data_IF_502510585776
#
_entry.id   IF_502510585776
#
_cell.length_a   1.000
_cell.length_b   1.000
_cell.length_c   1.000
_cell.angle_alpha   90.00
_cell.angle_beta   90.00
_cell.angle_gamma   90.00
#
_symmetry.space_group_name_H-M   'P 1'
#
loop_
_entity.id
_entity.type
_entity.pdbx_description
1 polymer ?
#
# COMPACT_ATOMS: atom_id res chain seq x y z
N UNK A 1 9.20 26.75 -4.42
CA UNK A 1 9.57 25.37 -4.98
C UNK A 1 8.95 24.37 -4.97
N UNK A 2 9.35 23.59 -6.37
CA UNK A 2 7.82 23.31 -6.72
C UNK A 2 7.55 21.74 -6.26
N UNK A 3 5.93 21.17 -6.11
CA UNK A 3 5.71 20.23 -6.09
C UNK A 3 4.97 19.62 -7.41
N UNK A 4 5.63 19.25 -8.46
CA UNK A 4 4.98 18.77 -9.19
C UNK A 4 4.71 17.21 -8.80
N UNK A 5 3.35 17.12 -8.41
CA UNK A 5 2.66 15.80 -8.32
C UNK A 5 2.96 14.75 -9.52
N UNK A 6 3.93 14.06 -9.01
CA UNK A 6 4.07 12.52 -10.17
C UNK A 6 2.78 11.87 -9.62
N UNK A 7 2.39 11.46 -10.51
CA UNK A 7 1.14 10.44 -10.32
C UNK A 7 1.57 9.33 -9.94
N UNK A 8 2.91 8.72 -9.89
CA UNK A 8 3.08 7.74 -8.90
C UNK A 8 3.39 8.19 -7.51
N UNK A 9 4.38 9.38 -7.39
CA UNK A 9 4.46 9.44 -5.90
C UNK A 9 2.72 9.75 -5.23
N UNK A 10 2.05 10.24 -5.57
CA UNK A 10 0.57 10.17 -4.89
C UNK A 10 -0.14 8.99 -4.83
N UNK A 11 0.29 8.19 -5.54
CA UNK A 11 -0.45 6.79 -5.55
C UNK A 11 0.57 6.11 -4.24
N UNK A 12 2.33 6.62 -4.40
CA UNK A 12 3.20 5.52 -3.59
C UNK A 12 2.20 6.08 -2.16
N UNK A 13 2.19 7.59 -1.56
CA UNK A 13 1.45 8.13 -0.61
C UNK A 13 0.39 7.25 -0.08
N UNK A 14 -0.98 7.49 -1.11
CA UNK A 14 -1.75 6.75 -1.19
C UNK A 14 -1.60 5.27 -0.15
N UNK A 15 -0.94 4.63 -0.61
CA UNK A 15 -0.65 3.13 -0.34
C UNK A 15 -0.07 3.15 0.89
N UNK A 16 0.76 4.08 1.16
CA UNK A 16 1.31 4.19 2.80
C UNK A 16 0.54 4.17 3.84
N UNK A 17 -0.46 5.46 3.55
CA UNK A 17 -1.54 5.97 4.05
C UNK A 17 -2.84 4.74 4.41
N UNK A 18 -3.00 4.01 3.33
CA UNK A 18 -3.96 2.89 3.75
C UNK A 18 -3.50 1.93 4.21
N UNK A 19 -2.40 1.44 4.20
CA UNK A 19 -1.37 0.43 5.10
C UNK A 19 -1.58 0.64 6.47
N UNK A 20 -0.96 2.32 6.52
CA UNK A 20 -1.10 2.57 8.50
C UNK A 20 -2.34 2.66 8.81
N UNK A 21 -3.49 2.99 7.93
CA UNK A 21 -4.89 2.89 8.69
C UNK A 21 -5.30 1.29 8.83
N UNK A 22 -4.87 0.24 8.62
CA UNK A 22 -5.03 -1.13 8.28
C UNK A 22 -4.41 -1.42 10.08
N UNK A 23 -2.86 -1.16 9.84
CA UNK A 23 -2.27 -1.43 11.04
C UNK A 23 -2.62 -0.47 12.26
N UNK A 24 -3.17 0.39 12.38
CA UNK A 24 -3.96 1.18 13.79
C UNK A 24 -5.40 0.82 13.95
N UNK A 25 -5.99 0.59 13.05
CA UNK A 25 -7.46 -0.17 13.26
C UNK A 25 -7.41 -0.62 14.72
N UNK A 26 -6.58 -1.50 15.10
CA UNK A 26 -6.96 -2.14 16.65
C UNK A 26 -6.44 -1.56 17.97
N UNK A 27 -6.43 -0.71 17.45
CA UNK A 27 -5.59 0.26 18.62
C UNK A 27 -6.09 1.59 19.45
N UNK A 28 -7.72 1.77 18.67
CA UNK A 28 -8.77 2.26 19.26
C UNK A 28 -9.33 1.00 20.12
N UNK A 29 -9.88 1.17 21.31
CA UNK A 29 -10.87 0.12 22.16
C UNK A 29 -12.41 -0.23 21.43
N UNK A 30 -12.76 0.12 20.11
CA UNK A 30 -13.49 -0.02 19.72
C UNK A 30 -13.23 -1.64 18.78
N UNK A 31 -14.57 -2.03 18.89
CA UNK A 31 -14.06 -3.89 17.80
C UNK A 31 -14.17 -3.32 16.39
N UNK A 32 -13.44 -4.24 15.92
CA UNK A 32 -12.94 -4.12 14.15
C UNK A 32 -14.20 -4.21 13.64
N UNK A 33 -14.80 -3.74 12.35
CA UNK A 33 -15.49 -4.17 11.99
C UNK A 33 -14.89 -5.06 10.77
N UNK A 34 -15.85 -6.21 10.68
CA UNK A 34 -14.90 -7.09 9.41
C UNK A 34 -14.83 -6.65 8.25
N UNK A 35 -16.03 -5.82 8.01
CA UNK A 35 -16.01 -5.47 6.60
C UNK A 35 -14.95 -4.50 6.31
N UNK A 36 -15.32 -2.92 7.31
CA UNK A 36 -14.14 -2.31 6.80
C UNK A 36 -12.71 -2.84 7.02
N UNK A 37 -12.49 -3.85 7.53
CA UNK A 37 -10.91 -4.34 7.57
C UNK A 37 -11.55 -5.05 5.90
N UNK A 38 -11.84 -5.85 5.59
CA UNK A 38 -11.97 -6.73 4.02
C UNK A 38 -11.90 -5.07 3.27
N UNK A 39 -12.36 -4.32 3.22
CA UNK A 39 -12.51 -3.13 2.38
C UNK A 39 -10.87 -2.38 2.54
N UNK A 40 -10.64 -2.24 3.23
CA UNK A 40 -9.29 -1.67 3.74
C UNK A 40 -7.93 -2.69 2.66
N UNK A 41 -8.21 -4.00 2.97
CA UNK A 41 -7.27 -4.95 2.33
C UNK A 41 -7.63 -4.89 1.11
N UNK A 42 -8.91 -4.99 0.20
CA UNK A 42 -8.72 -5.01 -0.99
C UNK A 42 -8.70 -3.91 -1.85
N UNK A 43 -8.62 -2.66 -1.35
CA UNK A 43 -7.85 -1.39 -1.64
C UNK A 43 -6.94 -1.73 -1.16
N UNK A 44 -5.36 -2.49 -0.66
CA UNK A 44 -4.36 -2.20 -0.49
C UNK A 44 -3.76 -3.16 -1.98
N UNK A 45 -5.01 -3.89 -2.11
CA UNK A 45 -4.37 -4.81 -3.11
C UNK A 45 -4.35 -4.61 -4.65
N UNK A 46 -5.40 -3.51 -4.71
CA UNK A 46 -5.90 -2.98 -5.84
C UNK A 46 -4.53 -1.60 -5.83
N UNK A 47 -4.36 -1.58 -5.29
CA UNK A 47 -3.10 0.09 -5.02
C UNK A 47 -1.76 -0.92 -5.21
N UNK A 48 -1.38 -2.13 -4.63
CA UNK A 48 -0.20 -2.80 -5.32
C UNK A 48 0.08 -3.34 -6.27
N UNK A 49 -1.27 -4.11 -7.22
CA UNK A 49 -1.27 -3.92 -8.63
C UNK A 49 -1.16 -3.00 -9.68
N UNK A 50 -1.66 -1.93 -9.02
CA UNK A 50 -1.39 -0.84 -9.62
C UNK A 50 -0.14 0.18 -10.04
N UNK A 51 0.43 -0.10 -8.77
CA UNK A 51 2.01 0.35 -8.11
C UNK A 51 3.68 -0.63 -8.84
N UNK A 52 3.04 -1.99 -8.53
CA UNK A 52 3.82 -3.08 -9.43
C UNK A 52 4.75 -2.72 -10.54
N UNK A 53 3.92 -2.45 -11.87
CA UNK A 53 4.69 -2.34 -12.75
C UNK A 53 5.07 -1.07 -12.85
N UNK A 54 4.71 -0.10 -12.25
CA UNK A 54 5.44 1.39 -12.43
C UNK A 54 6.93 1.44 -11.96
N UNK A 55 7.61 2.35 -11.98
CA UNK A 55 9.27 2.63 -11.78
C UNK A 55 9.51 4.14 -11.37
N UNK A 56 10.25 4.25 -10.65
CA UNK A 56 10.64 5.80 -9.82
C UNK A 56 11.81 5.70 -10.80
N UNK A 57 11.25 7.74 -11.30
CA UNK A 57 12.37 8.07 -12.58
C UNK A 57 13.65 8.82 -11.60
N UNK A 58 13.61 8.62 -10.15
CA UNK A 58 15.04 9.17 -9.43
C UNK A 58 14.85 7.57 -8.38
N UNK A 59 16.09 7.45 -7.72
CA UNK A 59 16.65 6.33 -6.81
C UNK A 59 15.56 6.88 -5.35
N UNK A 60 15.64 7.68 -5.07
CA UNK A 60 14.75 7.78 -4.09
C UNK A 60 13.30 7.91 -3.94
N UNK A 61 12.77 7.86 -5.47
CA UNK A 61 11.58 7.72 -5.71
C UNK A 61 10.96 5.75 -5.88
N UNK A 62 12.34 5.39 -6.68
CA UNK A 62 12.24 3.93 -6.56
C UNK A 62 12.40 3.24 -5.45
N UNK A 63 13.16 3.79 -4.29
CA UNK A 63 13.50 3.32 -3.08
C UNK A 63 11.78 3.60 -2.17
N UNK A 64 11.28 4.60 -2.12
CA UNK A 64 9.67 4.86 -1.97
C UNK A 64 8.61 3.77 -2.32
N UNK A 65 9.30 3.61 -3.59
CA UNK A 65 8.15 2.58 -4.25
C UNK A 65 8.42 0.95 -3.60
N UNK A 66 9.26 0.65 -3.57
CA UNK A 66 10.03 -0.65 -3.19
C UNK A 66 8.97 -0.75 -1.63
N UNK A 67 9.68 0.19 -0.62
CA UNK A 67 9.42 0.17 0.54
C UNK A 67 7.55 0.05 0.77
N UNK A 68 7.22 0.91 -0.06
CA UNK A 68 5.59 0.81 -0.04
C UNK A 68 5.05 -0.33 -0.74
N UNK A 69 5.08 -0.85 -1.88
CA UNK A 69 5.51 -2.33 -2.12
C UNK A 69 5.11 -3.05 -0.82
N UNK A 70 6.66 -3.22 -0.12
CA UNK A 70 6.88 -4.30 0.87
C UNK A 70 6.13 -4.07 1.93
N UNK A 71 5.33 -2.66 1.91
CA UNK A 71 4.34 -1.96 3.11
C UNK A 71 3.07 -3.27 3.20
N UNK A 72 2.32 -2.90 1.46
CA UNK A 72 1.56 -3.33 0.91
C UNK A 72 0.94 -4.93 1.08
N UNK A 73 2.10 -5.84 0.23
CA UNK A 73 2.38 -7.06 0.88
C UNK A 73 2.34 -7.81 2.38
N UNK A 74 2.71 -6.59 3.07
CA UNK A 74 3.24 -7.58 4.71
C UNK A 74 1.79 -7.25 5.08
N UNK A 75 1.17 -6.40 5.12
CA UNK A 75 -0.59 -6.61 5.69
C UNK A 75 -1.68 -7.55 4.85
N UNK A 76 -1.69 -7.81 3.69
CA UNK A 76 -2.70 -7.63 2.53
C UNK A 76 -2.55 -9.48 3.07
N UNK A 77 -3.99 -9.85 3.30
CA UNK A 77 -4.47 -10.48 4.06
C UNK A 77 -4.41 -11.67 2.44
N UNK A 78 -5.20 -11.45 1.44
CA UNK A 78 -4.90 -12.25 0.15
C UNK A 78 -3.51 -12.67 -0.11
N UNK A 79 -3.53 -13.75 0.43
CA UNK A 79 -2.43 -15.03 -0.11
C UNK A 79 -2.65 -15.30 -1.51
N UNK A 80 -2.36 -14.93 -2.67
CA UNK A 80 -2.87 -15.60 -3.93
C UNK A 80 -1.17 -15.84 -3.83
N UNK A 81 -1.00 -17.33 -4.66
CA UNK A 81 -0.08 -17.58 -4.63
C UNK A 81 1.50 -16.76 -5.23
N UNK A 82 0.60 -16.10 -6.13
CA UNK A 82 1.64 -14.84 -7.37
C UNK A 82 2.18 -13.66 -6.37
N UNK A 83 1.71 -13.44 -5.49
CA UNK A 83 1.81 -12.14 -4.48
C UNK A 83 2.96 -12.85 -4.16
N UNK A 84 3.01 -13.68 -3.27
CA UNK A 84 4.19 -14.05 -2.32
C UNK A 84 5.89 -14.31 -3.43
N UNK A 85 5.59 -14.82 -4.48
CA UNK A 85 6.79 -14.52 -5.97
C UNK A 85 7.43 -13.36 -5.70
N UNK A 86 5.91 -12.13 -5.72
CA UNK A 86 6.52 -10.43 -5.96
C UNK A 86 7.16 -9.64 -4.76
N UNK A 87 7.48 -10.86 -3.49
CA UNK A 87 7.95 -9.96 -2.25
C UNK A 87 9.50 -10.62 -2.23
#
# INVERSE_FOLDING_TARGET
MGTFNNSIQEKIEKLQKTVDTLLHMGENMYCICVDDLSLLNKEIHEQINDLYPCHGKTAEQEAALCLSLLMGYSVSMYANSEDEAKK
#
